data_IF_250566036163
#
_entry.id   IF_250566036163
#
_cell.length_a   1.000
_cell.length_b   1.000
_cell.length_c   1.000
_cell.angle_alpha   90.00
_cell.angle_beta   90.00
_cell.angle_gamma   90.00
#
_symmetry.space_group_name_H-M   'P 1'
#
loop_
_entity.id
_entity.type
_entity.pdbx_description
1 polymer ?
#
# COMPACT_ATOMS: atom_id res chain seq x y z
N UNK A 1 17.09 15.68 -5.09
CA UNK A 1 16.72 14.35 -5.72
C UNK A 1 17.01 13.96 -4.09
N UNK A 2 17.78 13.72 -3.13
CA UNK A 2 17.97 13.56 -1.95
C UNK A 2 16.80 13.47 -1.10
N UNK A 3 16.17 14.55 -0.49
CA UNK A 3 15.56 15.01 -0.06
C UNK A 3 13.56 14.67 -0.53
N UNK A 4 14.13 14.39 -1.80
CA UNK A 4 12.86 13.98 -2.68
C UNK A 4 12.42 12.35 -2.18
N UNK A 5 14.00 11.72 -2.15
CA UNK A 5 13.82 10.50 -1.75
C UNK A 5 13.39 10.00 -0.42
N UNK A 6 14.22 10.67 0.56
CA UNK A 6 13.33 10.81 1.87
C UNK A 6 12.27 11.09 2.17
N UNK A 7 11.45 12.07 1.35
CA UNK A 7 10.03 11.72 1.70
C UNK A 7 9.07 10.68 1.17
N UNK A 8 9.18 10.32 -0.20
CA UNK A 8 9.25 9.28 -0.83
C UNK A 8 9.23 7.51 -0.03
N UNK A 9 10.71 7.28 0.40
CA UNK A 9 11.28 6.66 1.08
C UNK A 9 10.15 6.32 2.23
N UNK A 10 9.90 7.18 3.03
CA UNK A 10 9.04 6.71 4.06
C UNK A 10 7.63 6.46 3.62
N UNK A 11 6.96 6.57 2.92
CA UNK A 11 5.41 6.19 2.35
C UNK A 11 5.61 4.54 1.92
N UNK A 12 7.09 4.79 1.33
CA UNK A 12 7.54 2.87 0.82
C UNK A 12 7.51 2.14 1.96
N UNK A 13 8.47 2.67 2.68
CA UNK A 13 8.35 1.83 3.83
C UNK A 13 7.22 1.58 4.80
N UNK A 14 6.33 2.60 5.01
CA UNK A 14 4.98 2.41 5.46
C UNK A 14 4.33 1.49 4.81
N UNK A 15 4.11 1.64 3.47
CA UNK A 15 3.29 0.38 2.28
C UNK A 15 4.07 -0.93 2.88
N UNK A 16 5.00 -0.89 2.74
CA UNK A 16 5.95 -2.29 3.09
C UNK A 16 5.62 -2.79 4.35
N UNK A 17 5.71 -1.65 5.53
CA UNK A 17 5.84 -2.17 7.09
C UNK A 17 3.73 -3.01 7.31
N UNK A 18 3.11 -2.64 6.47
CA UNK A 18 1.40 -2.52 6.74
C UNK A 18 1.22 -3.63 6.03
N UNK A 19 2.00 -4.13 4.45
CA UNK A 19 1.63 -5.51 3.74
C UNK A 19 2.37 -6.16 4.65
N UNK A 20 3.44 -6.32 5.40
CA UNK A 20 4.10 -7.77 5.98
C UNK A 20 2.83 -7.69 7.88
N UNK A 21 2.30 -6.06 8.49
CA UNK A 21 1.38 -6.68 9.00
C UNK A 21 0.15 -7.69 8.29
N UNK A 22 -0.20 -7.32 7.42
CA UNK A 22 -1.49 -7.90 6.57
C UNK A 22 -1.03 -9.48 6.44
N UNK A 23 -0.02 -9.80 6.06
CA UNK A 23 0.20 -10.98 5.66
C UNK A 23 0.33 -12.10 6.69
N UNK A 24 0.92 -11.52 7.96
CA UNK A 24 0.67 -12.45 9.21
C UNK A 24 -0.57 -12.77 9.84
N UNK A 25 -1.08 -11.17 9.81
CA UNK A 25 -2.71 -11.21 10.35
C UNK A 25 -3.81 -12.23 9.08
N UNK A 26 -3.53 -12.84 8.46
CA UNK A 26 -3.98 -14.00 7.77
C UNK A 26 -4.42 -13.06 6.35
N UNK A 27 -4.13 -11.81 5.35
CA UNK A 27 -4.59 -11.14 4.68
C UNK A 27 -2.88 -11.07 3.67
N UNK A 28 -3.02 -11.93 2.52
CA UNK A 28 -1.35 -12.11 2.28
C UNK A 28 -1.74 -11.30 0.68
N UNK A 29 -2.58 -11.44 0.22
CA UNK A 29 -3.19 -11.47 -1.20
C UNK A 29 -3.44 -9.60 -1.47
N UNK A 30 -4.16 -8.89 -0.45
CA UNK A 30 -4.31 -7.57 -1.19
C UNK A 30 -3.19 -6.80 -1.30
N UNK A 31 -2.67 -6.14 -0.42
CA UNK A 31 -1.45 -5.56 -0.60
C UNK A 31 -0.51 -5.64 -2.38
N UNK A 32 -0.03 -7.15 -1.70
CA UNK A 32 0.66 -8.08 -3.14
C UNK A 32 -0.27 -7.65 -4.49
N UNK A 33 -1.11 -7.53 -4.54
CA UNK A 33 -1.77 -7.40 -6.12
C UNK A 33 -2.00 -5.83 -6.13
N UNK A 34 -2.26 -5.09 -5.20
CA UNK A 34 -2.40 -3.15 -5.22
C UNK A 34 -1.19 -3.09 -5.82
N UNK A 35 0.30 -3.67 -5.16
CA UNK A 35 1.42 -3.28 -5.67
C UNK A 35 2.22 -3.58 -7.16
N UNK A 36 1.46 -4.72 -7.32
CA UNK A 36 1.54 -5.29 -9.05
C UNK A 36 0.79 -4.38 -10.15
N UNK A 37 -0.58 -4.13 -9.88
CA UNK A 37 -1.38 -3.38 -10.26
C UNK A 37 -0.56 -2.18 -11.01
N UNK A 38 -0.25 -1.39 -9.71
CA UNK A 38 0.29 -0.02 -9.96
C UNK A 38 1.70 0.16 -10.84
N UNK A 39 2.81 -0.62 -10.42
CA UNK A 39 3.82 -1.54 -11.27
C UNK A 39 3.56 -1.62 -12.42
N UNK A 40 2.49 -2.21 -12.91
CA UNK A 40 2.21 -2.33 -13.91
C UNK A 40 1.43 -1.63 -14.82
N UNK A 41 0.35 -1.07 -14.19
CA UNK A 41 -0.39 -0.08 -14.73
C UNK A 41 0.51 1.58 -14.91
N UNK A 42 1.42 2.33 -13.79
CA UNK A 42 1.54 3.37 -13.31
C UNK A 42 3.01 3.52 -13.58
N UNK A 43 4.07 2.90 -12.91
CA UNK A 43 5.52 2.81 -12.68
C UNK A 43 5.77 2.60 -14.36
N UNK A 44 6.17 1.32 -14.53
CA UNK A 44 6.51 0.92 -16.08
C UNK A 44 6.45 1.67 -17.07
N UNK A 45 5.24 1.81 -17.21
CA UNK A 45 4.55 2.32 -18.82
C UNK A 45 5.22 4.03 -18.17
N UNK A 46 5.28 4.58 -16.94
CA UNK A 46 5.51 6.09 -17.40
C UNK A 46 7.07 6.22 -17.07
N UNK A 47 7.98 5.12 -16.74
CA UNK A 47 9.25 5.07 -16.47
C UNK A 47 9.58 5.40 -17.48
N UNK A 48 8.99 4.16 -18.65
CA UNK A 48 9.49 3.81 -19.95
C UNK A 48 9.29 4.92 -20.86
N UNK A 49 8.31 5.67 -20.97
CA UNK A 49 8.06 7.06 -21.76
C UNK A 49 8.17 8.13 -20.82
N UNK A 50 8.81 8.61 -19.96
CA UNK A 50 9.56 9.40 -19.71
C UNK A 50 11.01 9.34 -20.09
N UNK A 51 11.63 8.34 -20.16
CA UNK A 51 12.98 7.38 -20.24
C UNK A 51 13.44 7.41 -21.98
N UNK A 52 12.52 6.50 -22.22
CA UNK A 52 13.21 6.62 -23.77
C UNK A 52 12.18 7.32 -24.66
N UNK A 53 10.88 7.62 -24.54
CA UNK A 53 10.19 8.53 -25.87
C UNK A 53 10.20 9.65 -25.48
N UNK A 54 10.25 10.37 -24.18
CA UNK A 54 10.24 11.99 -24.17
C UNK A 54 11.73 12.23 -23.55
N UNK A 55 12.46 11.44 -23.80
CA UNK A 55 14.36 11.77 -23.03
C UNK A 55 13.85 12.81 -21.99
N UNK A 56 12.87 12.81 -20.99
CA UNK A 56 12.96 13.74 -19.73
C UNK A 56 14.24 13.89 -18.76
N UNK A 57 14.22 15.25 -18.13
CA UNK A 57 15.33 14.51 -17.17
C UNK A 57 14.94 13.67 -16.28
N UNK A 58 16.13 13.42 -15.68
CA UNK A 58 16.43 11.89 -14.46
C UNK A 58 15.26 12.28 -13.30
N UNK A 59 14.44 13.46 -13.13
CA UNK A 59 13.59 13.78 -12.04
C UNK A 59 12.64 13.34 -12.37
N UNK A 60 12.27 13.49 -13.75
CA UNK A 60 10.42 12.95 -13.97
C UNK A 60 10.64 11.83 -14.05
N UNK A 61 11.75 11.09 -14.40
CA UNK A 61 11.88 9.59 -14.21
C UNK A 61 11.68 8.58 -13.32
N UNK A 62 12.47 9.32 -12.22
CA UNK A 62 12.33 9.29 -10.61
C UNK A 62 10.83 9.81 -10.02
N UNK A 63 10.31 10.36 -10.75
CA UNK A 63 8.55 10.97 -9.91
C UNK A 63 8.20 9.87 -10.61
N UNK A 64 8.18 8.93 -11.63
CA UNK A 64 7.03 7.94 -12.32
C UNK A 64 7.52 6.98 -11.48
N UNK A 65 8.32 6.80 -10.85
CA UNK A 65 9.19 5.33 -9.82
C UNK A 65 8.20 4.94 -8.12
N UNK A 66 7.97 6.72 -7.52
CA UNK A 66 7.41 6.89 -6.46
C UNK A 66 5.81 7.33 -6.68
N UNK A 67 5.14 7.56 -8.38
CA UNK A 67 4.24 7.99 -8.28
C UNK A 67 2.74 7.10 -7.69
N UNK A 68 3.09 5.72 -8.22
CA UNK A 68 2.28 4.67 -7.08
C UNK A 68 2.09 4.74 -5.38
N UNK A 69 2.63 5.28 -4.84
CA UNK A 69 3.07 5.06 -3.77
C UNK A 69 2.33 5.95 -2.85
N UNK A 70 2.33 6.88 -3.11
CA UNK A 70 0.76 7.88 -2.10
C UNK A 70 -0.41 7.08 -2.83
N UNK A 71 -1.04 6.55 -3.56
CA UNK A 71 -1.93 5.98 -4.10
C UNK A 71 -2.37 4.62 -3.40
N UNK A 72 -1.12 3.97 -3.26
CA UNK A 72 -0.57 2.30 -2.56
C UNK A 72 -1.16 2.88 -1.16
N UNK A 73 -0.67 3.74 -0.53
CA UNK A 73 -0.15 4.18 0.88
C UNK A 73 -2.08 4.20 1.14
N UNK A 74 -3.20 5.19 0.40
CA UNK A 74 -4.44 5.66 0.46
C UNK A 74 -5.30 4.28 0.54
N UNK A 75 -4.73 3.57 -0.37
CA UNK A 75 -5.72 2.16 0.01
C UNK A 75 -5.26 1.29 0.84
N UNK A 76 -3.82 0.87 1.22
CA UNK A 76 -3.62 0.22 2.34
C UNK A 76 -4.38 0.79 3.80
N UNK A 77 -4.24 2.26 3.72
CA UNK A 77 -4.79 3.06 4.65
C UNK A 77 -6.46 2.46 5.07
N UNK A 78 -6.87 2.89 4.28
CA UNK A 78 -8.61 2.58 3.71
C UNK A 78 -8.65 0.93 3.88
N UNK A 79 -7.85 0.15 3.70
CA UNK A 79 -8.37 -1.36 4.38
C UNK A 79 -7.55 -1.35 5.85
N UNK A 80 -6.95 -0.84 6.13
CA UNK A 80 -6.37 -1.01 7.60
C UNK A 80 -7.58 -0.36 8.20
N UNK A 81 -8.41 1.01 8.03
CA UNK A 81 -9.45 0.99 8.77
C UNK A 81 -10.95 0.23 8.47
N UNK A 82 -11.05 -0.44 7.33
CA UNK A 82 -11.96 -0.92 7.70
C UNK A 82 -11.79 -2.51 8.59
N UNK A 83 -11.10 -2.68 9.07
CA UNK A 83 -10.37 -4.17 9.58
C UNK A 83 -10.78 -5.30 9.20
N UNK A 84 -11.14 -5.33 7.58
CA UNK A 84 -11.10 -6.68 7.23
C UNK A 84 -9.96 -7.39 6.98
N UNK A 85 -8.96 -6.68 7.22
CA UNK A 85 -7.49 -7.48 6.77
C UNK A 85 -6.74 -8.76 7.78
N UNK A 86 -7.68 -8.93 9.26
CA UNK A 86 -7.84 -9.63 10.26
C UNK A 86 -8.70 -10.70 10.05
N UNK A 87 -7.90 -11.45 9.46
CA UNK A 87 -8.51 -13.21 8.98
C UNK A 87 -7.91 -13.93 10.31
N UNK A 88 -8.56 -14.70 11.19
CA UNK A 88 -8.39 -15.43 12.30
C UNK A 88 -8.83 -16.94 12.12
N UNK A 89 -8.16 -17.80 12.10
CA UNK A 89 -7.95 -19.33 11.63
C UNK A 89 -8.64 -19.95 13.31
N UNK A 90 -8.33 -19.39 14.25
CA UNK A 90 -8.83 -20.16 15.29
C UNK A 90 -10.07 -19.88 16.01
N UNK A 91 -10.92 -21.29 17.01
CA UNK A 91 -12.35 -20.55 17.30
C UNK A 91 -12.48 -19.18 18.21
N UNK A 92 -11.68 -19.00 19.08
CA UNK A 92 -11.10 -18.25 19.74
C UNK A 92 -10.79 -16.69 19.45
N UNK A 93 -10.28 -16.65 17.89
CA UNK A 93 -9.73 -15.17 17.55
C UNK A 93 -11.42 -15.12 16.30
N UNK A 94 -11.58 -16.18 15.52
CA UNK A 94 -13.06 -15.54 14.92
C UNK A 94 -14.19 -15.34 16.20
N UNK A 95 -14.14 -15.55 17.40
CA UNK A 95 -15.01 -14.67 18.47
C UNK A 95 -14.73 -12.92 18.82
N UNK A 96 -13.31 -13.21 18.71
CA UNK A 96 -12.73 -11.90 19.25
C UNK A 96 -12.94 -10.80 18.32
N UNK A 97 -13.15 -11.19 16.91
CA UNK A 97 -12.87 -10.52 15.77
C UNK A 97 -14.19 -10.04 15.55
N UNK A 98 -15.53 -11.01 15.82
CA UNK A 98 -16.66 -9.73 15.86
C UNK A 98 -16.57 -9.27 16.94
N UNK A 99 -15.91 -9.21 17.97
CA UNK A 99 -15.97 -7.90 19.01
C UNK A 99 -15.10 -6.59 18.54
N UNK A 100 -14.24 -6.87 18.30
CA UNK A 100 -13.05 -6.04 17.33
C UNK A 100 -13.82 -5.16 16.41
N UNK A 101 -14.45 -5.86 15.53
CA UNK A 101 -15.14 -4.89 14.26
C UNK A 101 -16.22 -4.30 14.36
N UNK A 102 -16.87 -4.80 15.74
CA UNK A 102 -18.06 -3.75 16.49
C UNK A 102 -17.59 -2.79 17.09
N UNK A 103 -16.55 -2.59 17.62
CA UNK A 103 -15.74 -1.99 18.70
C UNK A 103 -15.37 -0.59 17.16
N UNK A 104 -14.65 -1.08 16.42
CA UNK A 104 -14.06 -0.26 15.07
C UNK A 104 -15.21 0.41 14.53
N UNK A 105 -16.37 -0.05 14.22
CA UNK A 105 -17.70 0.57 13.50
C UNK A 105 -18.08 1.97 14.95
N UNK A 106 -18.31 1.32 15.76
CA UNK A 106 -18.88 2.49 17.07
C UNK A 106 -17.51 3.67 17.40
N UNK A 107 -16.21 3.70 16.96
CA UNK A 107 -15.05 4.33 16.95
C UNK A 107 -14.89 5.47 15.46
N UNK A 108 -16.23 5.39 14.91
CA UNK A 108 -16.35 6.22 13.71
C UNK A 108 -17.17 7.20 13.93
N UNK A 109 -17.47 7.78 15.28
CA UNK A 109 -18.03 9.17 15.78
C UNK A 109 -16.87 9.71 16.89
#
# INVERSE_FOLDING_TARGET
MLYIYAVAALLKMCNWTQNDTFRSAGETVYGTVIEILLMWLLELPGVYLAGMVFRLPVLWVFFFVYSGEPIWFYLMQKRLYSGRWIKPVTPQGKKAVKGFRRALLHREL
#
